data_IF_112661753102
#
_entry.id   IF_112661753102
#
_cell.length_a   1.000
_cell.length_b   1.000
_cell.length_c   1.000
_cell.angle_alpha   90.00
_cell.angle_beta   90.00
_cell.angle_gamma   90.00
#
_symmetry.space_group_name_H-M   'P 1'
#
loop_
_entity.id
_entity.type
_entity.pdbx_description
1 polymer ?
#
# COMPACT_ATOMS: atom_id res chain seq x y z
N UNK A 1 1.82 27.62 -43.29
CA UNK A 1 1.26 27.95 -41.77
C UNK A 1 0.11 27.18 -41.33
N UNK A 2 -0.77 26.43 -41.95
CA UNK A 2 -1.79 25.27 -41.74
C UNK A 2 -1.06 24.32 -40.89
N UNK A 3 -0.23 23.54 -41.41
CA UNK A 3 0.74 22.40 -40.86
C UNK A 3 1.16 22.60 -39.45
N UNK A 4 1.35 23.48 -38.94
CA UNK A 4 2.01 23.98 -38.02
C UNK A 4 0.61 23.85 -36.48
N UNK A 5 0.17 24.47 -36.65
CA UNK A 5 -0.94 24.19 -36.15
C UNK A 5 -2.13 22.56 -35.82
N UNK A 6 -1.78 21.95 -36.76
CA UNK A 6 -2.10 20.61 -36.54
C UNK A 6 -0.93 19.96 -35.36
N UNK A 7 0.34 19.92 -36.18
CA UNK A 7 1.07 19.47 -35.27
C UNK A 7 1.13 19.98 -33.58
N UNK A 8 0.93 21.64 -33.55
CA UNK A 8 0.92 21.98 -32.22
C UNK A 8 -0.88 20.81 -31.45
N UNK A 9 -1.65 20.88 -32.13
CA UNK A 9 -2.54 19.73 -31.42
C UNK A 9 -2.62 18.52 -31.24
N UNK A 10 -2.05 18.01 -31.97
CA UNK A 10 -1.26 16.77 -32.08
C UNK A 10 -0.50 16.60 -30.98
N UNK A 11 0.65 17.12 -30.49
CA UNK A 11 1.28 17.41 -29.23
C UNK A 11 0.58 17.08 -28.16
N UNK A 12 -0.47 18.62 -28.33
CA UNK A 12 -1.48 18.70 -26.74
C UNK A 12 -1.98 17.48 -26.44
N UNK A 13 -2.66 16.63 -27.57
CA UNK A 13 -3.61 15.29 -27.28
C UNK A 13 -2.69 14.05 -26.82
N UNK A 14 -1.50 14.04 -27.09
CA UNK A 14 -0.07 13.04 -27.11
C UNK A 14 -0.15 12.99 -25.13
N UNK A 15 0.07 14.22 -24.72
CA UNK A 15 0.16 14.76 -23.62
C UNK A 15 -0.84 14.21 -22.57
N UNK A 16 -2.39 14.21 -22.52
CA UNK A 16 -3.80 13.74 -22.28
C UNK A 16 -3.69 12.05 -22.29
N UNK A 17 -2.73 11.49 -22.88
CA UNK A 17 -3.12 10.14 -22.50
C UNK A 17 -2.21 9.31 -21.31
N UNK A 18 -1.72 10.29 -20.56
CA UNK A 18 -0.45 9.45 -19.74
C UNK A 18 -1.39 9.47 -18.20
N UNK A 19 -2.16 8.86 -17.80
CA UNK A 19 -2.82 8.62 -17.08
C UNK A 19 -4.31 7.50 -16.95
N UNK A 20 -3.95 6.66 -17.96
CA UNK A 20 -4.94 5.37 -17.93
C UNK A 20 -3.60 4.20 -17.48
N UNK A 21 -3.48 4.53 -15.92
CA UNK A 21 -2.39 3.35 -15.47
C UNK A 21 -3.43 2.28 -15.27
N UNK A 22 -2.58 1.53 -15.94
CA UNK A 22 -3.08 -0.08 -15.48
C UNK A 22 -3.51 -0.31 -13.85
N UNK A 23 -4.88 -0.02 -13.38
CA UNK A 23 -5.22 0.14 -12.27
C UNK A 23 -4.63 -1.32 -11.67
N UNK A 24 -4.14 -1.50 -10.57
CA UNK A 24 -3.75 -2.61 -9.18
C UNK A 24 -5.60 -2.64 -8.62
N UNK A 25 -5.84 -3.77 -8.84
CA UNK A 25 -7.03 -3.97 -8.35
C UNK A 25 -8.06 -3.33 -7.38
N UNK A 26 -6.81 -3.08 -6.23
CA UNK A 26 -7.31 -2.11 -5.01
C UNK A 26 -7.69 -0.11 -5.85
N UNK A 27 -8.30 0.24 -5.18
CA UNK A 27 -8.55 1.89 -5.46
C UNK A 27 -8.22 2.46 -4.28
N UNK A 28 -8.14 3.82 -4.65
CA UNK A 28 -7.99 4.96 -3.27
C UNK A 28 -8.94 4.66 -2.14
N UNK A 29 -10.13 4.40 -2.55
CA UNK A 29 -10.89 4.33 -1.34
C UNK A 29 -10.86 3.04 -0.17
N UNK A 30 -10.25 2.21 -1.26
CA UNK A 30 -10.21 1.05 -0.34
C UNK A 30 -8.61 1.06 0.41
N UNK A 31 -7.74 1.75 0.44
CA UNK A 31 -6.71 2.40 0.76
C UNK A 31 -7.15 3.13 1.80
N UNK A 32 -7.96 4.36 1.76
CA UNK A 32 -8.68 5.13 3.03
C UNK A 32 -9.40 4.65 3.66
N UNK A 33 -10.10 3.20 3.30
CA UNK A 33 -10.87 2.62 4.40
C UNK A 33 -10.00 1.53 5.63
N UNK A 34 -8.81 1.27 5.03
CA UNK A 34 -7.68 1.05 6.18
C UNK A 34 -7.49 1.40 6.92
N UNK A 35 -6.84 3.24 6.35
CA UNK A 35 -6.42 4.05 7.29
C UNK A 35 -7.78 4.31 8.29
N UNK A 36 -8.82 4.42 8.28
CA UNK A 36 -9.91 4.44 8.57
C UNK A 36 -10.44 3.94 9.65
N UNK A 37 -10.15 2.42 9.38
CA UNK A 37 -10.00 1.06 10.60
C UNK A 37 -8.90 1.22 11.12
N UNK A 38 -7.66 1.89 11.08
CA UNK A 38 -6.49 1.67 11.81
C UNK A 38 -6.70 2.76 13.06
N UNK A 39 -7.05 4.07 12.50
CA UNK A 39 -7.87 5.51 12.92
C UNK A 39 -8.87 5.34 14.10
N UNK A 40 -9.44 4.40 13.64
CA UNK A 40 -10.47 4.00 14.45
C UNK A 40 -10.64 2.90 15.56
N UNK A 41 -9.34 2.47 15.88
CA UNK A 41 -9.08 1.51 16.45
C UNK A 41 -9.86 0.26 16.20
N UNK A 42 -10.11 -0.37 15.19
CA UNK A 42 -10.90 -1.34 14.77
C UNK A 42 -9.54 -2.64 14.82
N UNK A 43 -9.37 -2.82 15.61
CA UNK A 43 -8.41 -3.91 15.88
C UNK A 43 -8.53 -5.51 15.14
N UNK A 44 -9.67 -5.83 15.27
CA UNK A 44 -10.41 -7.02 15.35
C UNK A 44 -10.48 -7.03 13.47
N UNK A 45 -11.20 -6.07 13.16
CA UNK A 45 -11.62 -6.00 11.24
C UNK A 45 -10.12 -5.56 10.82
N UNK A 46 -9.16 -5.22 11.57
CA UNK A 46 -7.79 -5.08 11.10
C UNK A 46 -6.64 -6.16 11.02
N UNK A 47 -6.96 -7.36 11.98
CA UNK A 47 -6.56 -8.47 12.12
C UNK A 47 -7.14 -9.50 10.96
N UNK A 48 -8.39 -9.11 10.66
CA UNK A 48 -9.62 -10.76 9.91
C UNK A 48 -8.86 -9.63 8.58
N UNK A 49 -8.52 -8.73 8.30
CA UNK A 49 -8.07 -8.65 6.75
C UNK A 49 -6.70 -8.36 6.43
N UNK A 50 -5.79 -9.05 7.81
CA UNK A 50 -4.60 -9.59 7.24
C UNK A 50 -4.02 -10.73 6.91
N UNK A 51 -3.02 -10.86 6.17
CA UNK A 51 -2.74 -12.54 5.43
C UNK A 51 -1.29 -12.53 6.06
N UNK A 52 -1.65 -13.78 6.17
CA UNK A 52 -0.70 -14.42 7.03
C UNK A 52 0.34 -15.55 5.69
N UNK A 53 1.48 -15.34 5.41
CA UNK A 53 2.54 -14.36 6.46
C UNK A 53 2.33 -13.01 6.45
N UNK A 54 2.74 -12.09 7.03
CA UNK A 54 2.52 -10.67 7.27
C UNK A 54 3.65 -10.21 7.52
N UNK A 55 4.12 -9.14 6.51
CA UNK A 55 5.26 -8.55 6.68
C UNK A 55 5.19 -7.07 6.97
N UNK A 56 5.89 -7.04 8.72
CA UNK A 56 6.10 -5.72 9.65
C UNK A 56 7.17 -5.29 9.91
N UNK A 57 7.69 -4.51 9.21
CA UNK A 57 8.86 -3.93 9.53
C UNK A 57 9.80 -4.05 9.52
N UNK A 58 10.25 -5.12 8.73
CA UNK A 58 10.72 -6.13 7.85
C UNK A 58 11.01 -7.21 9.15
N UNK A 59 10.12 -7.42 9.75
CA UNK A 59 9.62 -8.97 10.18
C UNK A 59 8.77 -9.83 10.01
N UNK A 60 8.59 -11.24 9.49
CA UNK A 60 7.59 -11.73 9.35
C UNK A 60 6.79 -12.29 10.59
N UNK A 61 5.22 -11.96 10.64
CA UNK A 61 4.43 -12.28 11.16
C UNK A 61 3.75 -13.81 10.80
N UNK A 62 3.91 -14.65 11.10
CA UNK A 62 3.33 -16.41 11.34
C UNK A 62 2.07 -16.50 11.85
N UNK A 63 1.77 -16.02 12.76
CA UNK A 63 0.38 -15.84 13.74
C UNK A 63 -0.53 -15.00 13.61
N UNK A 64 -1.77 -15.21 13.63
CA UNK A 64 -2.89 -14.08 14.15
C UNK A 64 -2.84 -13.17 15.35
N UNK A 65 -2.25 -14.30 16.57
CA UNK A 65 -1.75 -13.94 17.60
C UNK A 65 -0.77 -12.64 17.93
N UNK A 66 0.08 -12.91 17.01
CA UNK A 66 1.31 -11.44 16.41
C UNK A 66 0.48 -10.10 15.81
N UNK A 67 -0.48 -10.55 14.46
CA UNK A 67 -1.17 -9.71 14.25
C UNK A 67 -1.91 -8.73 15.20
N UNK A 68 -2.67 -9.48 15.89
CA UNK A 68 -3.14 -8.95 17.18
C UNK A 68 -2.41 -8.21 18.42
N UNK A 69 -1.01 -8.51 18.16
CA UNK A 69 -0.47 -7.97 19.11
C UNK A 69 0.19 -6.33 18.61
N UNK A 70 0.27 -6.78 17.46
CA UNK A 70 0.61 -5.52 16.50
C UNK A 70 0.00 -4.12 16.39
N UNK A 71 -1.74 -4.80 15.75
CA UNK A 71 -2.80 -3.78 15.54
C UNK A 71 -3.34 -3.12 17.06
N UNK A 72 -2.90 -4.23 17.76
CA UNK A 72 -3.66 -3.27 19.29
C UNK A 72 -2.43 -2.85 19.86
N UNK A 73 -1.22 -3.53 19.78
CA UNK A 73 0.01 -2.48 19.66
C UNK A 73 -0.34 -0.69 19.08
N UNK A 74 0.07 -0.55 18.71
CA UNK A 74 -0.21 0.40 17.25
C UNK A 74 -1.52 1.27 17.92
N UNK A 75 -2.62 0.51 17.98
CA UNK A 75 -3.61 1.22 19.03
C UNK A 75 -3.39 1.95 20.15
N UNK A 76 -2.88 0.87 21.06
CA UNK A 76 -2.66 1.36 22.38
C UNK A 76 -1.61 2.68 22.19
N UNK A 77 -0.61 2.67 21.22
CA UNK A 77 0.34 3.77 21.19
C UNK A 77 -0.25 5.37 20.79
N UNK A 78 -1.60 5.12 19.94
CA UNK A 78 -2.39 5.95 19.72
C UNK A 78 -1.85 6.50 18.43
N UNK A 79 -1.15 5.35 17.26
CA UNK A 79 -0.98 5.76 16.34
C UNK A 79 -1.79 6.15 15.07
N UNK A 80 -2.05 7.23 14.68
CA UNK A 80 -3.00 8.02 14.09
C UNK A 80 -2.32 8.48 12.83
N UNK A 81 -2.50 8.05 11.46
CA UNK A 81 -2.20 8.75 10.27
C UNK A 81 -3.07 10.03 10.01
N UNK A 82 -3.47 11.02 9.97
CA UNK A 82 -3.68 12.19 9.83
C UNK A 82 -3.67 12.79 8.57
N UNK A 83 -4.64 13.19 7.77
CA UNK A 83 -5.07 13.71 6.70
C UNK A 83 -4.01 12.86 5.84
N UNK A 84 -4.84 11.56 5.61
CA UNK A 84 -3.59 10.81 4.26
C UNK A 84 -3.74 11.12 3.07
N UNK A 85 -2.52 11.22 2.47
CA UNK A 85 -2.26 11.24 1.08
C UNK A 85 -1.60 10.32 0.38
N UNK A 86 -2.43 9.81 -0.71
CA UNK A 86 -2.01 8.77 -1.42
C UNK A 86 -0.92 9.36 -2.36
N UNK A 87 0.78 8.61 -1.87
CA UNK A 87 1.38 9.44 -2.79
C UNK A 87 1.67 8.54 -4.14
N UNK A 88 1.49 7.12 -4.16
CA UNK A 88 2.00 6.08 -4.83
C UNK A 88 1.15 4.91 -4.80
N UNK A 89 0.49 4.56 -5.83
CA UNK A 89 -0.17 3.25 -5.91
C UNK A 89 0.52 2.69 -7.43
N UNK A 90 0.37 1.10 -7.31
CA UNK A 90 1.03 0.41 -8.35
C UNK A 90 1.16 -1.26 -8.33
N UNK A 91 1.41 -1.97 -9.10
CA UNK A 91 1.73 -3.01 -8.93
C UNK A 91 3.07 -3.42 -7.70
N UNK A 92 2.60 -4.33 -7.41
CA UNK A 92 3.91 -4.74 -6.40
C UNK A 92 5.15 -5.22 -7.08
N UNK A 93 6.38 -5.13 -6.83
CA UNK A 93 7.03 -5.67 -7.40
C UNK A 93 8.51 -6.26 -6.12
N UNK A 94 8.99 -7.59 -6.77
CA UNK A 94 10.26 -8.04 -5.96
C UNK A 94 11.53 -7.31 -5.51
N UNK A 95 11.49 -5.99 -5.81
CA UNK A 95 12.58 -4.81 -5.65
C UNK A 95 11.73 -4.50 -4.59
N UNK A 96 10.55 -4.10 -4.25
CA UNK A 96 9.30 -2.91 -2.77
C UNK A 96 10.31 -3.96 -1.81
N UNK A 97 10.82 -5.29 -1.42
CA UNK A 97 11.58 -5.78 -0.31
C UNK A 97 12.15 -4.73 0.06
N UNK A 98 12.90 -3.90 -0.35
CA UNK A 98 14.27 -3.05 0.39
C UNK A 98 13.23 -2.27 0.97
N UNK A 99 12.01 -1.62 0.58
CA UNK A 99 11.60 -0.64 1.50
C UNK A 99 11.09 -1.15 2.94
N UNK A 100 10.69 -2.49 2.83
CA UNK A 100 10.38 -3.20 4.11
C UNK A 100 11.61 -3.64 4.73
N UNK A 101 12.88 -3.92 4.37
CA UNK A 101 14.14 -4.49 4.45
C UNK A 101 14.96 -5.47 4.30
N UNK A 102 15.96 -5.16 3.80
CA UNK A 102 17.43 -5.71 3.25
C UNK A 102 17.30 -7.40 3.23
N UNK A 103 16.82 -7.66 4.09
CA UNK A 103 17.18 -9.39 4.44
C UNK A 103 16.89 -10.17 3.50
N UNK A 104 17.65 -11.52 3.43
CA UNK A 104 17.11 -12.23 2.69
C UNK A 104 15.34 -13.06 2.69
N UNK A 105 15.14 -12.98 3.90
CA UNK A 105 13.65 -13.72 4.00
C UNK A 105 12.38 -12.30 3.46
N UNK A 106 12.96 -10.79 4.00
CA UNK A 106 11.83 -10.68 3.20
C UNK A 106 11.32 -10.34 1.42
N UNK A 107 13.11 -10.44 1.11
CA UNK A 107 13.14 -10.82 -0.03
C UNK A 107 12.66 -11.90 -1.05
N UNK A 108 13.13 -12.74 -0.31
CA UNK A 108 12.21 -13.78 -0.95
C UNK A 108 10.55 -14.04 -0.53
N UNK A 109 9.58 -13.40 0.84
CA UNK A 109 8.48 -13.20 0.34
C UNK A 109 7.82 -12.40 -0.34
N UNK A 110 8.49 -11.76 -0.38
CA UNK A 110 8.01 -10.38 -1.88
C UNK A 110 7.96 -11.06 -3.20
N UNK A 111 9.07 -11.99 -3.27
CA UNK A 111 9.25 -12.62 -4.61
C UNK A 111 8.47 -14.00 -4.74
N UNK A 112 8.14 -14.60 -3.88
CA UNK A 112 7.41 -16.15 -3.62
C UNK A 112 6.13 -15.95 -3.21
N UNK A 113 5.73 -15.01 -2.59
CA UNK A 113 4.33 -14.85 -1.81
C UNK A 113 3.64 -13.59 -1.94
N UNK A 114 3.71 -12.78 -2.87
CA UNK A 114 3.32 -11.57 -3.12
C UNK A 114 3.07 -12.24 -5.00
N UNK A 115 2.09 -11.76 -5.53
CA UNK A 115 1.90 -11.77 -6.92
C UNK A 115 1.70 -10.30 -7.82
N UNK A 116 1.35 -10.49 -8.87
CA UNK A 116 0.96 -8.70 -9.74
C UNK A 116 -0.39 -8.31 -9.74
N UNK A 117 -1.24 -9.18 -8.83
CA UNK A 117 -2.28 -7.96 -8.29
C UNK A 117 -2.09 -7.81 -6.62
N UNK A 118 -1.21 -7.97 -6.03
CA UNK A 118 -1.04 -7.23 -4.75
C UNK A 118 -0.26 -5.38 -5.52
N UNK A 119 -0.93 -5.26 -4.64
CA UNK A 119 -1.17 -3.76 -4.64
C UNK A 119 0.35 -2.92 -4.04
N UNK A 120 1.18 -2.28 -4.01
CA UNK A 120 2.38 -1.52 -3.40
C UNK A 120 1.51 0.16 -3.34
N UNK A 121 1.53 0.50 -1.66
CA UNK A 121 0.89 1.79 -1.72
C UNK A 121 1.82 2.63 -1.05
N UNK A 122 2.02 3.50 -0.86
CA UNK A 122 2.73 4.57 0.07
C UNK A 122 1.60 5.87 0.28
N UNK A 123 1.52 6.14 1.44
CA UNK A 123 0.61 7.61 1.92
C UNK A 123 1.28 8.39 2.99
N UNK A 124 1.72 9.55 2.32
CA UNK A 124 1.92 10.18 3.47
C UNK A 124 1.28 11.21 4.32
N UNK A 125 0.65 11.34 5.91
CA UNK A 125 0.35 11.46 6.87
C UNK A 125 1.35 12.99 7.06
N UNK A 126 0.31 13.60 8.40
CA UNK A 126 1.25 14.56 9.43
C UNK A 126 2.57 14.26 9.84
N UNK A 127 2.15 13.09 10.37
CA UNK A 127 3.79 12.65 11.64
C UNK A 127 4.81 11.61 10.40
N UNK A 128 4.29 11.22 9.38
CA UNK A 128 5.19 10.30 8.88
C UNK A 128 4.60 9.49 7.96
N UNK A 129 5.62 8.78 6.96
CA UNK A 129 4.98 8.29 5.49
C UNK A 129 4.87 6.59 6.35
N UNK A 130 3.53 5.93 5.43
CA UNK A 130 3.37 4.73 5.64
C UNK A 130 3.36 4.16 4.34
N UNK A 131 4.03 2.76 4.20
CA UNK A 131 3.95 1.79 3.48
C UNK A 131 3.29 0.84 3.38
N UNK A 132 2.47 -0.27 2.31
CA UNK A 132 1.44 -1.37 2.71
C UNK A 132 1.34 -1.85 1.26
N UNK A 133 1.55 -2.98 1.19
CA UNK A 133 1.06 -3.66 0.58
C UNK A 133 -0.30 -4.36 0.34
N UNK A 134 -1.24 -4.20 -0.23
CA UNK A 134 -2.68 -4.57 -0.19
C UNK A 134 -2.96 -5.13 -1.23
N UNK A 135 -3.99 -6.31 -1.41
CA UNK A 135 -4.33 -7.81 -2.05
C UNK A 135 -5.95 -7.02 -2.29
N UNK A 136 -6.39 -7.10 -3.32
CA UNK A 136 -7.93 -7.52 -3.92
C UNK A 136 -8.30 -8.50 -3.54
N UNK A 137 -9.35 -7.85 -2.66
CA UNK A 137 -10.66 -9.61 -2.24
C UNK A 137 -11.73 -9.47 -3.04
N UNK A 138 -12.95 -10.22 -2.44
CA UNK A 138 -14.23 -9.87 -2.56
C UNK A 138 -15.15 -9.06 -1.92
N UNK A 139 -14.61 -8.63 -0.68
CA UNK A 139 -14.99 -7.70 0.29
C UNK A 139 -14.48 -6.41 0.30
N UNK A 140 -13.00 -6.03 -0.72
CA UNK A 140 -12.51 -4.62 -0.26
C UNK A 140 -10.84 -5.56 -0.54
N UNK A 141 -10.13 -5.01 0.39
CA UNK A 141 -8.71 -5.86 0.34
C UNK A 141 -8.47 -5.95 1.84
N UNK A 142 -6.93 -7.25 1.86
CA UNK A 142 -6.53 -7.64 2.67
C UNK A 142 -4.70 -7.28 2.31
N UNK A 143 -4.69 -6.82 3.79
CA UNK A 143 -3.18 -6.32 4.23
C UNK A 143 -2.08 -7.42 4.14
N UNK A 144 -1.12 -7.29 3.29
CA UNK A 144 -0.03 -8.22 3.46
C UNK A 144 1.24 -8.02 4.01
N UNK A 145 1.36 -6.59 4.21
CA UNK A 145 2.98 -5.69 4.51
C UNK A 145 2.28 -4.60 4.85
N UNK A 146 3.17 -3.82 5.85
CA UNK A 146 2.95 -2.63 6.51
C UNK A 146 4.24 -2.02 7.29
N UNK A 147 4.60 -0.58 6.75
CA UNK A 147 5.71 -0.64 7.54
C UNK A 147 5.10 1.51 7.81
N UNK A 148 5.44 1.64 9.09
CA UNK A 148 5.53 3.29 9.40
C UNK A 148 6.80 4.02 9.25
N UNK A 149 7.11 5.27 8.67
CA UNK A 149 8.47 5.39 8.83
C UNK A 149 8.03 6.68 8.91
N UNK A 150 8.91 7.16 10.68
CA UNK A 150 8.71 8.88 11.27
C UNK A 150 9.61 8.72 10.74
N UNK A 151 9.49 10.42 10.66
CA UNK A 151 11.01 11.47 9.71
C UNK A 151 11.48 11.78 10.99
#
# INVERSE_FOLDING_TARGET
>A
MKSIKFIALLLLVALMTSCAGLGSGVKDDDVLAVIEMMNAGQTEALVESSVLPFVFDGEILESETQINLLWSGLNKAGYVLDNPLILQQRPVMAEDASIFSETWEIKTYFKNLLTENDTYVEVQGAAGKLHMVLRPSKTGVQIAAWKGVNE
#
